data_IF_327648202877
#
_entry.id   IF_327648202877
#
_cell.length_a   1.000
_cell.length_b   1.000
_cell.length_c   1.000
_cell.angle_alpha   90.00
_cell.angle_beta   90.00
_cell.angle_gamma   90.00
#
_symmetry.space_group_name_H-M   'P 1'
#
loop_
_entity.id
_entity.type
_entity.pdbx_description
1 polymer ?
#
# COMPACT_ATOMS: atom_id res chain seq x y z
N UNK A 1 48.77 49.74 12.06
CA UNK A 1 48.50 48.26 12.38
C UNK A 1 46.86 47.84 12.69
N UNK A 2 46.32 48.98 12.84
CA UNK A 2 44.77 48.60 13.73
C UNK A 2 43.60 48.86 12.23
N UNK A 3 44.20 49.01 10.93
CA UNK A 3 43.27 49.06 9.99
C UNK A 3 43.26 47.43 9.14
N UNK A 4 44.56 46.51 9.35
CA UNK A 4 44.27 45.49 8.99
C UNK A 4 43.70 44.06 9.67
N UNK A 5 43.35 44.61 10.70
CA UNK A 5 42.49 43.57 12.08
C UNK A 5 40.98 43.61 11.50
N UNK A 6 40.59 44.90 11.20
CA UNK A 6 38.88 44.70 10.61
C UNK A 6 38.72 44.49 9.51
N UNK A 7 39.62 44.11 8.53
CA UNK A 7 39.34 43.64 7.55
C UNK A 7 39.13 41.91 7.58
N UNK A 8 39.92 41.44 8.17
CA UNK A 8 40.39 39.57 8.41
C UNK A 8 38.85 39.36 9.19
N UNK A 9 38.23 40.03 10.27
CA UNK A 9 36.96 39.52 10.76
C UNK A 9 35.75 39.64 10.00
N UNK A 10 36.25 40.53 9.15
CA UNK A 10 34.68 40.78 7.90
C UNK A 10 34.57 39.81 6.97
N UNK A 11 35.11 39.26 7.08
CA UNK A 11 35.38 38.23 5.96
C UNK A 11 35.21 36.68 6.47
N UNK A 12 35.60 36.60 7.53
CA UNK A 12 35.55 35.04 8.13
C UNK A 12 33.87 34.99 8.69
N UNK A 13 33.42 36.19 9.11
CA UNK A 13 31.68 36.19 8.85
C UNK A 13 31.17 35.98 8.52
N UNK A 14 30.99 36.42 7.21
CA UNK A 14 30.24 35.64 5.70
C UNK A 14 30.41 34.46 5.40
N UNK A 15 31.82 33.88 5.73
CA UNK A 15 31.73 32.69 5.21
C UNK A 15 31.30 31.68 6.05
N UNK A 16 31.01 31.74 6.94
CA UNK A 16 30.41 31.01 8.38
C UNK A 16 28.99 30.97 8.38
N UNK A 17 28.40 32.43 7.72
CA UNK A 17 27.07 32.40 7.74
C UNK A 17 26.83 31.66 6.08
N UNK A 18 27.57 31.58 5.55
CA UNK A 18 27.32 30.82 4.05
C UNK A 18 27.59 29.33 3.66
N UNK A 19 28.36 28.54 4.89
CA UNK A 19 28.55 27.58 4.87
C UNK A 19 27.03 27.00 6.19
N UNK A 20 26.56 27.84 6.76
CA UNK A 20 25.38 27.15 7.79
C UNK A 20 24.08 27.17 6.71
N UNK A 21 24.21 28.15 6.06
CA UNK A 21 22.65 27.61 4.81
C UNK A 21 22.54 26.72 3.70
N UNK A 22 23.98 26.60 4.00
CA UNK A 22 24.26 25.45 2.69
C UNK A 22 23.82 23.78 3.22
N UNK A 23 23.75 23.85 5.26
CA UNK A 23 23.77 22.54 5.48
C UNK A 23 21.77 22.11 6.00
N UNK A 24 21.21 23.47 5.41
CA UNK A 24 19.99 23.07 6.06
C UNK A 24 19.53 22.58 4.87
N UNK A 25 19.60 22.23 3.28
CA UNK A 25 19.01 21.54 2.51
C UNK A 25 19.18 20.44 2.51
N UNK A 26 19.33 19.52 2.91
CA UNK A 26 19.69 18.15 3.21
C UNK A 26 18.86 17.05 4.00
N UNK A 27 17.68 17.69 4.52
CA UNK A 27 16.76 16.66 4.83
C UNK A 27 15.86 16.42 3.79
N UNK A 28 15.89 15.66 2.59
CA UNK A 28 15.31 14.68 2.32
C UNK A 28 14.35 13.54 2.93
N UNK A 29 13.26 14.36 3.47
CA UNK A 29 12.70 13.51 3.92
C UNK A 29 12.20 12.17 3.31
N UNK A 30 12.92 11.10 3.21
CA UNK A 30 12.63 9.83 2.36
C UNK A 30 11.39 9.73 3.03
N UNK A 31 10.05 9.71 2.67
CA UNK A 31 8.96 9.70 2.87
C UNK A 31 8.81 8.08 2.96
N UNK A 32 8.91 7.08 3.66
CA UNK A 32 9.24 5.71 3.62
C UNK A 32 8.35 4.80 2.72
N UNK A 33 8.75 4.20 1.62
CA UNK A 33 7.78 3.91 0.64
C UNK A 33 6.48 3.79 0.61
N UNK A 34 5.97 2.63 2.11
CA UNK A 34 5.00 2.03 1.80
C UNK A 34 3.76 3.47 2.63
N UNK A 35 4.35 4.44 3.11
CA UNK A 35 3.19 5.87 3.56
C UNK A 35 2.93 6.53 1.77
N UNK A 36 3.68 6.48 0.73
CA UNK A 36 2.92 6.76 -0.28
C UNK A 36 1.88 5.80 -0.89
N UNK A 37 1.86 4.71 -0.20
CA UNK A 37 0.00 4.13 -0.59
C UNK A 37 -0.91 4.83 0.21
N UNK A 38 -0.61 5.11 1.54
CA UNK A 38 -1.28 5.82 2.85
C UNK A 38 -2.93 6.40 1.98
N UNK A 39 -2.70 7.49 1.40
CA UNK A 39 -3.85 8.10 0.35
C UNK A 39 -4.70 7.42 -0.16
N UNK A 40 -4.32 5.81 -0.28
CA UNK A 40 -5.78 4.80 -1.40
C UNK A 40 -5.96 4.34 0.08
N UNK A 41 -5.64 4.20 1.00
CA UNK A 41 -6.84 3.53 1.95
C UNK A 41 -7.59 4.43 2.82
N UNK A 42 -8.71 4.72 2.17
CA UNK A 42 -9.56 5.67 2.23
C UNK A 42 -10.54 5.49 3.33
N UNK A 43 -11.20 6.38 3.87
CA UNK A 43 -12.15 6.37 4.82
C UNK A 43 -13.64 5.48 4.49
N UNK A 44 -14.19 4.48 5.13
CA UNK A 44 -15.14 3.71 4.53
C UNK A 44 -16.75 4.51 5.48
N UNK A 45 -17.48 5.17 4.78
CA UNK A 45 -18.49 5.98 5.55
C UNK A 45 -19.38 4.38 6.27
N UNK A 46 -19.60 4.82 7.71
CA UNK A 46 -19.91 3.97 8.74
C UNK A 46 -19.07 2.96 8.99
N UNK A 47 -17.54 2.63 8.94
CA UNK A 47 -16.71 2.02 9.26
C UNK A 47 -16.21 3.13 10.31
N UNK A 48 -15.68 2.57 11.31
CA UNK A 48 -14.15 3.28 11.72
C UNK A 48 -12.99 2.68 11.51
N UNK A 49 -12.41 3.70 10.57
CA UNK A 49 -10.68 3.51 10.29
C UNK A 49 -9.81 3.83 11.20
N UNK A 50 -8.97 2.91 11.63
CA UNK A 50 -7.75 2.82 12.07
C UNK A 50 -6.56 3.80 11.55
N UNK A 51 -5.58 4.39 12.02
CA UNK A 51 -4.93 5.16 11.19
C UNK A 51 -3.66 3.95 9.94
N UNK A 52 -3.56 4.31 9.11
CA UNK A 52 -2.61 3.58 8.37
C UNK A 52 -1.86 3.32 9.08
N UNK A 53 -1.10 1.88 8.64
CA UNK A 53 0.28 1.47 8.80
C UNK A 53 1.18 0.72 7.86
N UNK A 54 2.60 0.49 7.91
CA UNK A 54 3.14 -0.28 6.22
C UNK A 54 4.14 -0.42 7.29
N UNK A 55 4.88 -1.21 6.18
CA UNK A 55 6.61 -1.61 6.12
C UNK A 55 7.01 -1.74 4.81
N UNK A 56 8.60 -1.75 4.91
CA UNK A 56 9.33 -2.31 3.85
C UNK A 56 10.14 -3.41 4.06
N UNK A 57 9.92 -4.02 3.55
CA UNK A 57 10.67 -5.82 3.96
C UNK A 57 11.94 -5.66 2.58
N UNK A 58 13.03 -5.93 3.10
CA UNK A 58 14.02 -6.53 1.71
C UNK A 58 14.95 -7.44 2.85
N UNK A 59 14.59 -8.93 1.58
CA UNK A 59 15.15 -9.84 1.97
C UNK A 59 15.76 -10.69 1.04
N UNK A 60 17.42 -10.60 0.82
CA UNK A 60 18.17 -10.98 -0.15
C UNK A 60 17.21 -10.95 -1.82
N UNK A 61 16.94 -9.88 -1.67
CA UNK A 61 16.67 -9.55 -2.82
C UNK A 61 15.39 -9.29 -3.33
N UNK A 62 15.00 -9.98 -1.96
CA UNK A 62 13.15 -9.67 -2.15
C UNK A 62 12.84 -8.05 -1.56
N UNK A 63 12.00 -7.56 -2.32
CA UNK A 63 11.55 -6.02 -1.81
C UNK A 63 10.54 -6.20 -1.60
N UNK A 64 9.48 -5.96 -0.72
CA UNK A 64 7.95 -5.98 -0.52
C UNK A 64 7.22 -4.72 0.24
N UNK A 65 6.82 -4.01 -0.43
CA UNK A 65 6.11 -2.82 0.30
C UNK A 65 5.03 -3.06 0.53
N UNK A 66 4.56 -3.02 2.13
CA UNK A 66 2.65 -3.30 2.01
C UNK A 66 2.63 -1.92 3.23
N UNK A 67 0.96 -1.74 2.66
CA UNK A 67 0.44 -0.34 3.40
C UNK A 67 -0.92 -1.30 4.03
N UNK A 68 -1.17 -1.02 5.11
CA UNK A 68 -2.49 -1.66 5.65
C UNK A 68 -3.70 -0.44 6.64
N UNK A 69 -4.59 -0.60 6.43
CA UNK A 69 -5.82 -0.07 7.34
C UNK A 69 -7.11 -0.93 8.18
N UNK A 70 -7.37 -1.07 8.99
CA UNK A 70 -8.41 -1.61 9.72
C UNK A 70 -9.55 -0.65 9.62
N UNK A 71 -10.48 -1.54 9.61
CA UNK A 71 -12.34 -0.78 9.74
C UNK A 71 -12.76 -1.91 10.62
N UNK A 72 -13.25 -1.28 11.78
CA UNK A 72 -14.24 -2.15 12.60
C UNK A 72 -15.84 -1.20 12.38
N UNK A 73 -16.89 -1.98 12.50
CA UNK A 73 -18.38 -1.47 12.37
C UNK A 73 -19.15 -2.65 13.70
N UNK A 74 -19.05 -2.25 14.75
CA UNK A 74 -19.98 -3.49 16.09
C UNK A 74 -19.02 -4.57 16.29
N UNK A 75 -19.30 -5.68 15.92
CA UNK A 75 -18.43 -7.08 15.43
C UNK A 75 -17.92 -7.03 14.21
N UNK A 76 -18.18 -6.31 13.25
CA UNK A 76 -17.27 -6.78 12.00
C UNK A 76 -16.17 -6.04 11.58
N UNK A 77 -15.56 -6.78 10.64
CA UNK A 77 -14.13 -6.11 11.02
C UNK A 77 -13.91 -5.98 8.87
N UNK A 78 -12.59 -5.26 8.92
CA UNK A 78 -12.40 -5.57 7.63
C UNK A 78 -10.46 -4.70 7.90
N UNK A 79 -10.04 -5.10 6.96
CA UNK A 79 -8.35 -4.77 6.81
C UNK A 79 -8.33 -4.85 5.61
N UNK A 80 -8.06 -3.34 4.87
CA UNK A 80 -7.72 -3.12 3.57
C UNK A 80 -5.79 -3.44 3.39
N UNK A 81 -5.78 -3.74 2.40
CA UNK A 81 -3.96 -4.19 2.30
C UNK A 81 -3.65 -3.75 0.61
N UNK A 82 -2.63 -2.83 0.73
CA UNK A 82 -2.13 -2.80 -0.64
C UNK A 82 -0.68 -3.61 -0.42
N UNK A 83 -0.14 -4.23 -1.60
CA UNK A 83 1.04 -5.46 -1.56
C UNK A 83 1.67 -4.92 -2.78
N UNK A 84 3.30 -4.69 -2.72
CA UNK A 84 3.92 -4.13 -3.73
C UNK A 84 5.19 -5.33 -3.49
N UNK A 85 5.37 -6.22 -4.82
CA UNK A 85 6.72 -6.92 -4.30
C UNK A 85 7.42 -7.19 -5.88
N UNK A 86 8.94 -7.03 -5.94
CA UNK A 86 9.35 -7.11 -6.85
C UNK A 86 9.92 -8.07 -7.21
N UNK A 87 9.08 -9.60 -6.78
CA UNK A 87 9.14 -11.09 -7.14
C UNK A 87 7.42 -11.25 -7.09
N UNK A 88 7.17 -12.37 -7.68
CA UNK A 88 6.33 -12.76 -7.99
C UNK A 88 5.94 -13.58 -5.69
N UNK A 89 5.39 -13.12 -5.32
CA UNK A 89 5.06 -13.78 -3.99
C UNK A 89 3.92 -14.48 -4.21
N UNK A 90 4.32 -16.00 -3.85
CA UNK A 90 3.78 -17.19 -3.58
C UNK A 90 2.05 -17.21 -4.56
N UNK A 91 1.41 -16.67 -5.12
CA UNK A 91 0.11 -16.85 -5.74
C UNK A 91 0.28 -16.76 -7.11
N UNK A 92 0.05 -18.19 -7.22
CA UNK A 92 0.51 -19.68 -8.06
C UNK A 92 -0.34 -18.64 -9.40
N UNK A 93 0.09 -18.81 -10.56
CA UNK A 93 -0.46 -18.92 -11.75
C UNK A 93 -1.71 -18.95 -12.17
N UNK A 94 -2.67 -18.45 -11.49
CA UNK A 94 -3.94 -18.06 -11.71
C UNK A 94 -4.95 -17.58 -12.70
N UNK A 95 -3.82 -17.72 -13.80
CA UNK A 95 -4.59 -17.34 -15.21
C UNK A 95 -6.19 -18.25 -15.60
N UNK A 96 -7.00 -18.02 -15.26
CA UNK A 96 -8.28 -17.63 -15.51
C UNK A 96 -9.19 -16.94 -15.36
N UNK A 97 -9.05 -16.32 -16.32
CA UNK A 97 -11.36 -15.56 -15.57
C UNK A 97 -12.20 -16.39 -15.97
N UNK A 98 -12.61 -16.91 -15.13
CA UNK A 98 -13.85 -17.36 -14.78
C UNK A 98 -13.86 -18.89 -13.86
N UNK A 99 -12.90 -19.05 -13.57
CA UNK A 99 -12.48 -19.76 -12.16
C UNK A 99 -13.81 -20.11 -11.14
N UNK A 100 -14.14 -20.97 -10.79
CA UNK A 100 -15.40 -21.03 -9.71
C UNK A 100 -14.69 -22.44 -9.20
N UNK A 101 -14.50 -22.46 -7.73
CA UNK A 101 -14.39 -23.65 -6.56
C UNK A 101 -15.16 -23.41 -6.02
N UNK A 102 -16.18 -24.77 -5.65
CA UNK A 102 -16.88 -24.48 -4.62
C UNK A 102 -16.82 -25.71 -3.86
N UNK A 103 -16.27 -25.81 -2.36
CA UNK A 103 -16.49 -26.76 -1.24
C UNK A 103 -17.33 -26.71 -0.62
N UNK A 104 -17.78 -27.88 0.56
CA UNK A 104 -18.53 -27.30 1.69
C UNK A 104 -17.98 -25.98 2.75
N UNK A 105 -17.08 -25.85 3.19
CA UNK A 105 -16.23 -24.60 3.76
C UNK A 105 -16.18 -23.58 2.96
N UNK A 106 -15.24 -23.87 1.65
CA UNK A 106 -14.90 -22.39 1.03
C UNK A 106 -15.45 -22.49 -0.30
N UNK A 107 -15.58 -20.96 -0.50
CA UNK A 107 -15.93 -20.76 -2.15
C UNK A 107 -14.82 -19.97 -2.73
N UNK A 108 -14.52 -20.19 -3.87
CA UNK A 108 -13.29 -19.37 -4.68
C UNK A 108 -13.92 -18.66 -5.87
N UNK A 109 -13.98 -17.43 -6.46
CA UNK A 109 -14.27 -17.33 -7.62
C UNK A 109 -13.26 -16.39 -8.20
N UNK A 110 -12.84 -16.56 -9.59
CA UNK A 110 -11.99 -15.14 -9.88
C UNK A 110 -13.04 -14.45 -11.35
N UNK A 111 -12.66 -13.49 -11.32
CA UNK A 111 -13.85 -12.73 -12.52
C UNK A 111 -12.85 -11.47 -12.63
N UNK A 112 -13.23 -11.21 -13.86
CA UNK A 112 -12.61 -9.92 -14.29
C UNK A 112 -13.57 -8.43 -14.20
N UNK A 113 -12.97 -7.36 -13.06
CA UNK A 113 -14.06 -6.55 -12.85
C UNK A 113 -13.50 -5.04 -13.34
N UNK A 114 -13.80 -4.65 -14.12
CA UNK A 114 -13.29 -3.16 -14.69
C UNK A 114 -11.81 -2.83 -14.89
N UNK A 115 -11.57 -4.34 -15.56
CA UNK A 115 -10.62 -4.29 -16.48
C UNK A 115 -9.34 -4.87 -15.24
N UNK A 116 -9.67 -5.23 -13.99
CA UNK A 116 -8.70 -6.06 -12.88
C UNK A 116 -9.51 -7.54 -12.93
N UNK A 117 -8.27 -7.95 -12.63
CA UNK A 117 -8.65 -9.77 -12.37
C UNK A 117 -8.99 -9.36 -10.80
N UNK A 118 -10.09 -10.26 -10.23
CA UNK A 118 -10.35 -10.34 -8.98
C UNK A 118 -10.68 -11.74 -8.44
N UNK A 119 -10.19 -12.07 -7.50
CA UNK A 119 -10.17 -12.95 -6.70
C UNK A 119 -10.98 -12.73 -5.18
N UNK A 120 -12.13 -13.37 -4.94
CA UNK A 120 -12.79 -13.83 -3.91
C UNK A 120 -12.74 -15.07 -3.35
N UNK A 121 -12.90 -15.11 -1.82
CA UNK A 121 -12.49 -16.06 -1.17
C UNK A 121 -13.64 -16.05 0.00
N UNK A 122 -14.74 -16.77 0.14
CA UNK A 122 -15.23 -16.83 1.39
C UNK A 122 -15.33 -18.57 2.27
N UNK A 123 -15.17 -18.12 3.68
CA UNK A 123 -15.31 -19.28 4.68
C UNK A 123 -16.30 -19.32 4.89
N UNK A 124 -17.07 -20.19 4.62
CA UNK A 124 -18.65 -20.40 4.96
C UNK A 124 -18.78 -20.76 6.58
N UNK A 125 -17.81 -21.32 7.29
CA UNK A 125 -18.06 -21.32 8.75
C UNK A 125 -17.78 -20.50 9.39
N UNK A 126 -16.47 -19.61 9.25
CA UNK A 126 -15.90 -18.82 9.72
C UNK A 126 -16.57 -16.91 9.69
N UNK A 127 -17.50 -17.28 8.56
CA UNK A 127 -18.50 -16.31 7.81
C UNK A 127 -17.12 -15.25 7.72
N UNK A 128 -16.17 -15.27 6.97
CA UNK A 128 -14.95 -13.90 6.70
C UNK A 128 -14.24 -14.71 4.98
N UNK A 129 -13.46 -13.71 4.94
CA UNK A 129 -13.02 -13.83 3.41
C UNK A 129 -12.03 -12.61 3.15
N UNK A 130 -11.77 -12.69 2.18
CA UNK A 130 -11.12 -12.07 1.26
C UNK A 130 -10.84 -11.58 -0.52
N UNK A 131 -11.20 -10.54 -0.96
CA UNK A 131 -11.25 -9.82 -1.94
C UNK A 131 -10.15 -9.33 -2.72
N UNK A 132 -9.63 -9.74 -3.27
CA UNK A 132 -8.58 -9.84 -4.17
C UNK A 132 -8.21 -9.39 -5.27
N UNK A 133 -7.44 -7.94 -5.55
CA UNK A 133 -7.46 -6.71 -6.81
C UNK A 133 -6.38 -7.15 -6.89
N UNK A 134 -5.43 -8.04 -8.62
CA UNK A 134 -4.41 -8.18 -8.85
C UNK A 134 -4.30 -6.67 -9.91
N UNK A 135 -3.38 -5.49 -9.03
CA UNK A 135 -3.67 -4.43 -9.99
C UNK A 135 -2.01 -4.64 -11.12
N UNK A 136 -1.22 -5.35 -11.07
CA UNK A 136 -0.62 -6.03 -12.19
C UNK A 136 0.03 -7.38 -12.57
N UNK A 137 0.25 -7.58 -13.85
CA UNK A 137 1.16 -8.45 -14.11
C UNK A 137 1.95 -9.66 -13.55
N UNK A 138 2.62 -10.22 -13.62
CA UNK A 138 3.18 -11.25 -12.43
C UNK A 138 4.99 -11.37 -12.91
N UNK A 139 4.96 -11.01 -14.14
CA UNK A 139 6.75 -11.48 -14.73
C UNK A 139 7.43 -10.64 -13.92
N UNK A 140 7.34 -9.31 -13.29
CA UNK A 140 8.43 -8.68 -13.16
C UNK A 140 8.18 -8.04 -11.47
N UNK A 141 7.52 -8.66 -10.64
CA UNK A 141 6.86 -8.65 -9.28
C UNK A 141 5.43 -7.71 -9.74
N UNK A 142 4.38 -8.22 -8.57
CA UNK A 142 3.40 -7.54 -8.21
C UNK A 142 2.85 -6.49 -7.90
N UNK A 143 1.55 -5.75 -7.96
CA UNK A 143 1.15 -5.40 -7.30
C UNK A 143 -0.38 -5.63 -7.16
N UNK A 144 -0.85 -5.77 -5.69
CA UNK A 144 -2.40 -6.60 -5.96
C UNK A 144 -3.22 -5.78 -4.30
N UNK A 145 -4.45 -5.48 -4.24
CA UNK A 145 -4.91 -4.71 -3.31
C UNK A 145 -5.98 -6.21 -2.62
N UNK A 146 -5.86 -6.13 -1.28
CA UNK A 146 -6.25 -7.19 -0.48
C UNK A 146 -7.65 -6.54 0.18
N UNK A 147 -9.04 -6.63 -0.03
CA UNK A 147 -10.27 -6.26 1.54
C UNK A 147 -10.04 -7.83 2.08
N UNK A 148 -9.57 -8.07 3.22
CA UNK A 148 -10.02 -9.08 4.17
C UNK A 148 -11.32 -8.77 4.88
N UNK A 149 -12.23 -9.37 5.11
CA UNK A 149 -13.43 -9.36 5.96
C UNK A 149 -13.65 -10.27 6.86
N UNK A 150 -14.96 -10.05 8.03
CA UNK A 150 -15.27 -10.97 8.85
C UNK A 150 -16.80 -10.31 9.18
N UNK A 151 -17.84 -11.15 9.42
CA UNK A 151 -18.88 -10.41 9.91
C UNK A 151 -19.78 -10.03 8.38
N UNK A 152 -19.66 -10.13 7.66
CA UNK A 152 -20.22 -9.60 6.45
C UNK A 152 -19.82 -10.71 5.21
N UNK A 153 -21.07 -10.48 4.29
CA UNK A 153 -21.40 -11.77 3.39
C UNK A 153 -20.18 -11.02 1.95
N UNK A 154 -19.68 -11.58 1.19
CA UNK A 154 -19.02 -11.89 -0.09
C UNK A 154 -19.56 -10.12 -1.23
N UNK A 155 -20.32 -10.53 -0.98
CA UNK A 155 -21.33 -9.23 -1.48
C UNK A 155 -20.89 -7.95 -1.20
N UNK A 156 -21.25 -7.45 0.36
CA UNK A 156 -20.93 -6.42 0.97
C UNK A 156 -19.53 -6.45 0.75
N UNK A 157 -18.53 -7.22 0.81
CA UNK A 157 -16.97 -6.68 1.12
C UNK A 157 -16.68 -7.03 -0.65
N UNK A 158 -17.38 -7.30 -1.44
CA UNK A 158 -17.16 -7.04 -2.88
C UNK A 158 -17.42 -5.11 -3.06
N UNK A 159 -18.44 -4.91 -2.28
CA UNK A 159 -19.18 -3.72 -2.77
C UNK A 159 -18.17 -2.73 -2.68
N UNK A 160 -17.55 -2.98 -1.06
CA UNK A 160 -17.14 -2.31 -0.70
C UNK A 160 -15.32 -1.89 -1.23
N UNK A 161 -14.76 -3.32 -1.47
CA UNK A 161 -13.81 -3.27 -2.24
C UNK A 161 -13.78 -2.61 -3.68
N UNK A 162 -14.90 -2.28 -4.26
CA UNK A 162 -15.14 -0.92 -5.50
C UNK A 162 -15.04 -0.03 -4.86
N UNK A 163 -15.28 0.45 -3.94
CA UNK A 163 -15.22 1.85 -3.27
C UNK A 163 -13.87 2.51 -3.33
N UNK A 164 -12.52 1.49 -3.36
CA UNK A 164 -11.30 1.75 -3.25
C UNK A 164 -10.94 2.23 -5.01
N UNK A 165 -10.30 3.58 -5.04
CA UNK A 165 -10.05 3.55 -6.61
C UNK A 165 -8.58 2.48 -7.31
N UNK A 166 -8.87 1.55 -7.79
CA UNK A 166 -7.72 0.20 -8.01
C UNK A 166 -6.77 0.91 -9.09
N UNK A 167 -6.99 1.78 -9.81
CA UNK A 167 -6.51 2.52 -10.99
C UNK A 167 -5.28 3.46 -10.28
N UNK A 168 -5.86 4.47 -9.30
CA UNK A 168 -4.91 5.31 -8.78
C UNK A 168 -3.71 3.97 -7.58
N UNK A 169 -4.37 2.77 -7.13
CA UNK A 169 -3.70 2.42 -6.09
C UNK A 169 -2.78 2.01 -7.07
N UNK A 170 -3.03 1.10 -8.52
CA UNK A 170 -1.79 0.67 -9.41
C UNK A 170 -0.87 1.60 -9.73
N UNK A 171 -1.25 2.93 -10.10
CA UNK A 171 -0.69 4.19 -10.66
C UNK A 171 0.79 4.35 -9.30
N UNK A 172 0.45 4.09 -8.21
CA UNK A 172 0.85 4.19 -6.86
C UNK A 172 2.05 3.32 -6.77
N UNK A 173 1.52 2.32 -6.82
CA UNK A 173 2.35 0.81 -6.81
C UNK A 173 3.09 1.38 -7.64
N UNK A 174 2.93 1.05 -8.88
CA UNK A 174 4.26 1.29 -10.29
C UNK A 174 4.93 2.40 -9.65
N UNK A 175 4.86 3.57 -9.04
CA UNK A 175 5.48 4.49 -8.78
C UNK A 175 6.56 4.14 -7.71
N UNK A 176 7.13 3.51 -6.96
CA UNK A 176 7.68 2.76 -5.96
C UNK A 176 8.53 1.95 -6.64
N UNK A 177 9.95 2.35 -6.18
CA UNK A 177 11.18 2.03 -6.34
C UNK A 177 11.94 0.70 -5.66
#
# INVERSE_FOLDING_TARGET
>A
MKELSKKFFGACGEILLISFAILVVATAVHAESYQTLYPCLIDLSEWTGEEPTGMNMNMSGMVMINSTRTYSKGNKKLTAMIIKANQAVGMGDMQGSGMHMESPEVNINIKTINGFQVQTVYDKEENSGAVTVFLTSKQTGGAFFTLSYAGISESEALGLAKKFDWKKIKSKAQSLR
#
